data_IF_460874160544
#
_entry.id   IF_460874160544
#
_cell.length_a   1.000
_cell.length_b   1.000
_cell.length_c   1.000
_cell.angle_alpha   90.00
_cell.angle_beta   90.00
_cell.angle_gamma   90.00
#
_symmetry.space_group_name_H-M   'P 1'
#
loop_
_entity.id
_entity.type
_entity.pdbx_description
1 polymer ?
#
# COMPACT_ATOMS: atom_id res chain seq x y z
N UNK A 1 -10.63 -84.50 -69.23
CA UNK A 1 -12.30 -85.27 -69.99
C UNK A 1 -13.24 -84.40 -70.33
N UNK A 2 -13.66 -84.02 -71.29
CA UNK A 2 -15.23 -83.76 -71.93
C UNK A 2 -15.17 -82.48 -71.56
N UNK A 3 -15.00 -81.81 -72.46
CA UNK A 3 -15.86 -80.87 -73.63
C UNK A 3 -17.10 -79.55 -73.44
N UNK A 4 -16.26 -78.27 -73.99
CA UNK A 4 -16.75 -77.61 -75.18
C UNK A 4 -18.25 -77.60 -75.22
N UNK A 5 -19.18 -76.67 -75.15
CA UNK A 5 -19.99 -75.94 -76.34
C UNK A 5 -20.03 -74.77 -76.35
N UNK A 6 -20.13 -73.74 -77.69
CA UNK A 6 -20.03 -72.12 -77.91
C UNK A 6 -21.71 -71.92 -78.05
N UNK A 7 -22.10 -70.79 -77.16
CA UNK A 7 -23.15 -70.46 -78.31
C UNK A 7 -23.14 -69.00 -78.43
N UNK A 8 -23.04 -68.75 -79.33
CA UNK A 8 -22.87 -66.82 -80.17
C UNK A 8 -24.52 -66.33 -79.94
N UNK A 9 -24.65 -65.36 -79.07
CA UNK A 9 -25.88 -64.48 -79.57
C UNK A 9 -25.28 -63.05 -78.60
N UNK A 10 -24.73 -62.17 -79.97
CA UNK A 10 -25.22 -60.49 -79.71
C UNK A 10 -26.87 -60.42 -79.65
N UNK A 11 -27.35 -59.75 -78.58
CA UNK A 11 -28.25 -58.64 -78.48
C UNK A 11 -27.94 -57.24 -78.67
N UNK A 12 -28.66 -56.48 -79.66
CA UNK A 12 -28.74 -55.32 -79.72
C UNK A 12 -28.62 -54.08 -78.81
N UNK A 13 -28.06 -53.08 -79.17
CA UNK A 13 -28.49 -51.36 -78.38
C UNK A 13 -29.65 -51.18 -78.33
N UNK A 14 -29.68 -51.08 -76.68
CA UNK A 14 -31.09 -50.27 -76.07
C UNK A 14 -30.29 -49.00 -76.53
N UNK A 15 -30.16 -47.83 -76.85
CA UNK A 15 -30.21 -46.85 -76.75
C UNK A 15 -31.41 -46.06 -76.01
N UNK A 16 -30.66 -45.77 -74.83
CA UNK A 16 -31.50 -44.92 -73.83
C UNK A 16 -31.34 -43.47 -74.42
N UNK A 17 -32.32 -42.92 -75.36
CA UNK A 17 -32.59 -41.86 -75.16
C UNK A 17 -33.67 -41.08 -74.13
N UNK A 18 -33.30 -40.73 -73.52
CA UNK A 18 -34.11 -40.10 -72.12
C UNK A 18 -33.75 -38.99 -72.90
N UNK A 19 -33.93 -37.86 -73.45
CA UNK A 19 -34.84 -36.96 -74.10
C UNK A 19 -35.86 -36.07 -73.08
N UNK A 20 -35.70 -36.00 -71.45
CA UNK A 20 -36.05 -35.42 -70.58
C UNK A 20 -35.69 -33.79 -70.95
N UNK A 21 -36.70 -33.24 -71.31
CA UNK A 21 -36.84 -31.63 -71.39
C UNK A 21 -35.55 -31.18 -70.13
N UNK A 22 -34.86 -29.64 -70.83
CA UNK A 22 -34.04 -29.60 -69.36
C UNK A 22 -35.17 -28.98 -68.81
N UNK A 23 -34.59 -29.28 -67.67
CA UNK A 23 -35.22 -28.65 -66.56
C UNK A 23 -35.28 -27.14 -66.10
N UNK A 24 -36.17 -26.01 -66.43
CA UNK A 24 -35.63 -24.92 -65.82
C UNK A 24 -35.35 -24.61 -65.03
N UNK A 25 -34.79 -23.88 -64.69
CA UNK A 25 -33.89 -23.58 -63.12
C UNK A 25 -33.33 -22.01 -62.80
N UNK A 26 -33.11 -21.80 -61.60
CA UNK A 26 -32.68 -20.71 -61.41
C UNK A 26 -31.96 -20.70 -60.45
N UNK A 27 -30.23 -19.60 -60.74
CA UNK A 27 -29.42 -19.81 -60.26
C UNK A 27 -29.20 -18.59 -59.23
N UNK A 28 -27.61 -18.92 -58.41
CA UNK A 28 -27.24 -17.85 -57.77
C UNK A 28 -25.97 -18.58 -58.12
N UNK A 29 -24.73 -17.29 -58.06
CA UNK A 29 -23.11 -17.51 -57.68
C UNK A 29 -23.03 -17.51 -56.18
N UNK A 30 -22.38 -18.54 -55.93
CA UNK A 30 -21.57 -18.20 -54.54
C UNK A 30 -20.90 -16.83 -54.15
N UNK A 31 -21.36 -15.77 -53.59
CA UNK A 31 -20.78 -14.47 -52.95
C UNK A 31 -19.74 -14.90 -51.99
N UNK A 32 -18.31 -13.92 -52.09
CA UNK A 32 -17.60 -14.46 -50.69
C UNK A 32 -18.50 -12.66 -50.04
N UNK A 33 -18.64 -13.35 -48.45
CA UNK A 33 -19.08 -12.20 -47.79
C UNK A 33 -18.25 -12.61 -46.56
N UNK A 34 -17.81 -11.45 -45.78
CA UNK A 34 -17.35 -11.82 -44.58
C UNK A 34 -18.17 -12.33 -43.30
N UNK A 35 -17.61 -12.98 -42.61
CA UNK A 35 -18.21 -13.60 -41.56
C UNK A 35 -17.67 -13.37 -40.28
N UNK A 36 -17.96 -12.58 -39.52
CA UNK A 36 -17.61 -12.10 -38.11
C UNK A 36 -17.96 -13.69 -37.12
N UNK A 37 -16.77 -13.84 -36.38
CA UNK A 37 -16.80 -15.25 -35.56
C UNK A 37 -16.91 -14.18 -34.24
N UNK A 38 -18.16 -14.03 -33.72
CA UNK A 38 -17.93 -13.68 -32.25
C UNK A 38 -18.47 -14.40 -31.25
N UNK A 39 -18.09 -14.75 -30.16
CA UNK A 39 -18.53 -15.48 -29.22
C UNK A 39 -19.72 -14.86 -28.53
N UNK A 40 -20.85 -15.38 -28.40
CA UNK A 40 -21.96 -14.27 -27.40
C UNK A 40 -21.48 -15.04 -26.13
N UNK A 41 -21.33 -14.33 -24.96
CA UNK A 41 -21.31 -14.87 -23.94
C UNK A 41 -21.88 -13.98 -22.43
N UNK A 42 -22.00 -14.16 -21.51
CA UNK A 42 -22.68 -12.97 -20.44
C UNK A 42 -21.51 -12.90 -19.07
N UNK A 43 -22.28 -12.04 -18.60
CA UNK A 43 -21.22 -12.15 -16.72
C UNK A 43 -22.17 -11.10 -16.20
N UNK A 44 -21.19 -10.74 -15.17
CA UNK A 44 -21.48 -9.41 -14.38
C UNK A 44 -20.40 -8.28 -13.93
N UNK A 45 -20.92 -7.16 -13.46
CA UNK A 45 -20.29 -6.16 -13.67
C UNK A 45 -19.50 -5.99 -12.11
N UNK A 46 -18.07 -5.76 -11.43
CA UNK A 46 -17.70 -5.96 -10.73
C UNK A 46 -16.94 -4.38 -10.53
N UNK A 47 -16.58 -3.96 -8.85
CA UNK A 47 -15.80 -3.23 -8.75
C UNK A 47 -14.13 -2.96 -9.49
N UNK A 48 -13.71 -1.79 -9.44
CA UNK A 48 -12.49 -2.18 -9.51
C UNK A 48 -11.43 -2.17 -8.40
N UNK A 49 -11.61 -1.81 -7.47
CA UNK A 49 -11.21 -2.11 -5.91
C UNK A 49 -12.15 -2.33 -5.03
N UNK A 50 -11.77 -3.33 -4.14
CA UNK A 50 -12.66 -3.15 -2.65
C UNK A 50 -11.55 -3.50 -1.51
N UNK A 51 -11.95 -2.23 -0.90
CA UNK A 51 -11.17 -1.83 0.30
C UNK A 51 -12.23 -2.25 1.58
N UNK A 52 -11.81 -3.43 2.45
CA UNK A 52 -12.77 -3.13 3.83
C UNK A 52 -11.87 -2.34 5.00
N UNK A 53 -12.99 -1.88 5.29
CA UNK A 53 -12.35 -0.24 6.39
C UNK A 53 -12.08 -1.09 7.97
N UNK A 54 -11.44 -1.77 8.60
CA UNK A 54 -11.32 -2.03 9.83
C UNK A 54 -10.71 -1.05 11.13
N UNK A 55 -11.03 -1.77 12.19
CA UNK A 55 -10.75 -0.55 13.46
C UNK A 55 -9.59 -1.28 13.72
N UNK A 56 -8.36 -0.41 14.18
CA UNK A 56 -6.87 -1.17 14.98
C UNK A 56 -7.07 -1.12 16.59
N UNK A 57 -8.43 0.12 16.90
CA UNK A 57 -8.82 -0.16 18.11
C UNK A 57 -10.01 -0.20 18.54
N UNK A 58 -10.58 -0.96 19.35
CA UNK A 58 -11.91 -1.56 19.53
C UNK A 58 -12.48 -0.50 20.56
N UNK A 59 -13.87 -0.24 20.25
CA UNK A 59 -14.67 0.71 20.91
C UNK A 59 -15.70 0.83 20.58
N UNK A 60 -16.71 1.54 21.29
CA UNK A 60 -18.37 1.70 21.39
C UNK A 60 -18.43 3.14 19.71
N UNK A 61 -19.19 2.14 18.54
CA UNK A 61 -19.31 3.44 18.03
C UNK A 61 -20.06 4.60 18.32
N UNK A 62 -19.72 6.00 18.59
CA UNK A 62 -20.65 7.08 18.97
C UNK A 62 -21.45 7.30 17.51
N UNK A 63 -20.51 8.05 16.47
CA UNK A 63 -21.57 8.03 15.19
C UNK A 63 -20.90 7.94 14.31
N UNK A 64 -21.59 7.60 13.14
CA UNK A 64 -21.04 7.19 11.62
C UNK A 64 -21.93 8.69 10.81
N UNK A 65 -20.68 9.05 10.38
CA UNK A 65 -20.73 10.48 9.54
C UNK A 65 -21.32 10.11 7.84
N UNK A 66 -21.34 8.36 7.27
CA UNK A 66 -21.83 8.21 6.56
C UNK A 66 -22.50 6.94 6.14
N UNK A 67 -23.43 6.97 5.32
CA UNK A 67 -24.66 5.93 5.06
C UNK A 67 -23.87 5.26 3.58
N UNK A 68 -24.29 3.97 3.78
CA UNK A 68 -24.35 3.16 2.23
C UNK A 68 -24.50 3.67 0.57
N UNK A 69 -23.90 3.68 0.41
CA UNK A 69 -24.06 4.67 -1.37
C UNK A 69 -23.55 5.92 -1.19
N UNK A 70 -23.04 6.30 -0.10
CA UNK A 70 -22.20 7.52 -0.46
C UNK A 70 -20.82 8.15 -0.45
N UNK A 71 -20.38 8.67 -1.32
CA UNK A 71 -19.67 8.50 -2.39
C UNK A 71 -18.29 9.36 -1.35
N UNK A 72 -17.22 8.71 -0.51
CA UNK A 72 -16.21 9.55 0.46
C UNK A 72 -14.94 9.63 -0.89
N UNK A 73 -13.75 10.69 0.21
CA UNK A 73 -12.56 10.83 -0.32
C UNK A 73 -11.65 10.19 0.70
N UNK A 74 -10.32 9.37 0.14
CA UNK A 74 -9.45 9.32 1.08
C UNK A 74 -9.15 10.65 1.86
N UNK A 75 -8.81 9.93 3.25
CA UNK A 75 -8.84 10.66 4.70
C UNK A 75 -10.31 11.23 5.06
N UNK A 76 -10.83 11.12 4.48
CA UNK A 76 -12.73 11.75 5.14
C UNK A 76 -13.22 10.89 6.15
N UNK A 77 -13.48 11.33 7.29
CA UNK A 77 -14.00 10.65 8.73
C UNK A 77 -15.12 10.05 7.94
N UNK A 78 -15.39 8.73 8.70
CA UNK A 78 -16.55 7.64 8.11
C UNK A 78 -17.11 7.20 9.42
N UNK A 79 -16.27 7.29 11.00
CA UNK A 79 -17.06 7.02 11.76
C UNK A 79 -16.33 7.39 12.89
N UNK A 80 -17.04 7.32 14.60
CA UNK A 80 -16.10 7.97 15.68
C UNK A 80 -16.18 6.77 16.48
N UNK A 81 -15.28 6.53 17.12
CA UNK A 81 -15.42 5.38 18.09
C UNK A 81 -15.04 6.14 19.48
N UNK A 82 -15.33 5.49 20.52
CA UNK A 82 -14.93 5.64 22.13
C UNK A 82 -14.40 4.72 22.49
N UNK A 83 -13.48 4.92 23.53
CA UNK A 83 -13.04 3.87 24.33
C UNK A 83 -12.57 4.09 25.66
N UNK A 84 -13.12 4.15 26.84
CA UNK A 84 -13.49 4.85 28.04
C UNK A 84 -11.89 4.12 28.41
N UNK A 85 -11.44 3.17 28.34
CA UNK A 85 -9.81 2.87 28.90
C UNK A 85 -9.35 3.59 28.47
N UNK A 86 -8.98 3.56 27.08
CA UNK A 86 -7.31 4.63 26.47
C UNK A 86 -8.07 5.96 26.97
N UNK A 87 -9.19 6.46 27.67
CA UNK A 87 -9.53 7.88 28.00
C UNK A 87 -9.12 7.61 29.39
N UNK A 88 -9.13 7.20 30.06
CA UNK A 88 -8.36 7.08 31.46
C UNK A 88 -7.22 6.91 31.81
N UNK A 89 -6.62 5.87 30.78
CA UNK A 89 -5.22 5.68 30.70
C UNK A 89 -4.29 6.99 30.09
N UNK A 90 -4.73 7.86 29.49
CA UNK A 90 -4.25 8.97 28.90
C UNK A 90 -4.62 10.04 30.32
N UNK A 91 -5.45 10.30 31.09
CA UNK A 91 -5.43 11.12 32.00
C UNK A 91 -4.42 10.47 33.50
N UNK A 92 -4.20 9.40 33.33
CA UNK A 92 -3.00 9.00 34.11
C UNK A 92 -1.70 9.15 33.51
N UNK A 93 -1.77 9.32 32.72
CA UNK A 93 -0.38 9.41 32.18
C UNK A 93 -0.19 10.74 31.96
N UNK A 94 -0.96 11.62 31.35
CA UNK A 94 -0.91 12.77 31.84
C UNK A 94 -0.78 13.71 33.52
N UNK A 95 -1.55 12.66 34.17
CA UNK A 95 -0.53 13.11 35.96
C UNK A 95 0.59 12.88 36.23
N UNK A 96 1.11 11.53 35.65
CA UNK A 96 2.33 10.73 35.36
C UNK A 96 3.19 12.04 34.87
N UNK A 97 3.22 12.24 33.82
CA UNK A 97 3.86 13.44 32.94
C UNK A 97 3.87 15.12 33.97
N UNK A 98 3.00 15.38 34.78
CA UNK A 98 2.78 16.67 35.30
C UNK A 98 3.55 16.30 36.59
N UNK A 99 3.86 14.94 37.11
CA UNK A 99 4.26 14.94 38.46
C UNK A 99 5.99 14.75 38.05
N UNK A 100 6.22 14.28 36.59
CA UNK A 100 7.47 14.04 36.56
C UNK A 100 8.02 15.47 36.53
N UNK A 101 7.59 16.54 35.88
CA UNK A 101 7.72 17.61 35.48
C UNK A 101 8.05 18.29 37.00
N UNK A 102 6.92 18.40 37.79
CA UNK A 102 7.28 18.67 39.08
C UNK A 102 8.52 18.53 39.92
N UNK A 103 8.64 17.35 39.85
CA UNK A 103 10.39 16.65 40.07
C UNK A 103 11.17 16.80 39.43
N UNK A 104 11.28 17.41 37.76
CA UNK A 104 12.09 17.94 37.67
C UNK A 104 12.51 19.78 37.74
N UNK A 105 11.47 20.37 38.29
CA UNK A 105 11.62 21.53 38.89
C UNK A 105 12.67 22.00 40.37
N UNK A 106 12.36 20.67 40.86
CA UNK A 106 12.91 20.32 42.21
C UNK A 106 14.44 20.34 41.85
N UNK A 107 14.49 19.06 40.88
CA UNK A 107 16.13 18.38 40.64
C UNK A 107 16.40 19.80 40.23
N UNK A 108 16.37 20.57 39.41
CA UNK A 108 16.91 21.81 38.83
C UNK A 108 17.13 23.01 40.09
N UNK A 109 16.24 22.96 41.47
CA UNK A 109 16.51 24.23 42.09
C UNK A 109 17.44 23.23 42.83
N UNK A 110 17.48 22.36 43.28
CA UNK A 110 18.81 21.72 43.75
C UNK A 110 19.99 21.54 43.74
N UNK A 111 20.08 21.54 41.91
CA UNK A 111 21.05 21.40 41.39
C UNK A 111 21.74 22.94 41.69
N UNK A 112 20.80 24.01 41.73
CA UNK A 112 21.22 25.35 41.28
C UNK A 112 21.84 25.78 43.08
N UNK A 113 20.76 25.28 43.99
CA UNK A 113 21.98 25.37 45.29
C UNK A 113 22.77 24.97 45.63
N UNK A 114 22.92 23.31 45.05
CA UNK A 114 24.54 22.93 44.75
C UNK A 114 25.53 23.39 44.00
N UNK A 115 24.99 24.16 43.46
CA UNK A 115 26.09 25.28 42.70
C UNK A 115 26.47 26.57 43.03
N UNK A 116 25.33 27.26 43.42
CA UNK A 116 26.00 28.41 44.65
C UNK A 116 26.72 27.60 46.30
N UNK A 117 26.12 26.70 46.33
CA UNK A 117 27.06 26.23 47.68
C UNK A 117 28.10 26.15 47.05
N UNK A 118 28.97 25.21 46.29
CA UNK A 118 30.09 24.77 45.55
C UNK A 118 30.80 26.71 45.07
N UNK A 119 29.91 27.36 44.81
CA UNK A 119 30.44 28.54 44.56
C UNK A 119 31.29 29.68 45.48
N UNK A 120 30.30 29.29 46.79
CA UNK A 120 30.13 30.37 47.57
C UNK A 120 31.13 29.51 48.39
N UNK A 121 31.48 28.31 48.54
CA UNK A 121 32.61 27.65 48.66
C UNK A 121 33.92 28.04 48.08
N UNK A 122 34.53 28.23 47.11
CA UNK A 122 35.51 28.59 46.38
C UNK A 122 35.83 30.23 46.39
N UNK A 123 35.12 30.91 47.09
CA UNK A 123 35.14 32.39 47.29
C UNK A 123 35.44 32.37 48.40
N UNK A 124 35.20 31.49 49.53
CA UNK A 124 35.70 31.35 50.83
C UNK A 124 37.14 31.15 51.05
N UNK A 125 37.84 29.35 49.86
CA UNK A 125 39.07 29.85 49.44
C UNK A 125 40.13 30.58 49.23
N UNK A 126 39.19 31.20 48.37
CA UNK A 126 40.10 32.72 47.94
C UNK A 126 40.55 33.61 49.11
N UNK A 127 39.09 33.97 49.35
CA UNK A 127 39.41 34.93 50.56
C UNK A 127 40.40 34.22 51.86
N UNK A 128 40.32 32.83 52.06
CA UNK A 128 41.07 32.48 53.16
C UNK A 128 42.49 32.31 52.76
N UNK A 129 42.74 32.36 51.47
CA UNK A 129 44.17 32.37 50.64
C UNK A 129 44.83 33.96 50.85
N UNK A 130 44.23 35.07 50.66
CA UNK A 130 44.26 36.56 50.79
C UNK A 130 44.89 36.70 51.99
N UNK A 131 43.95 35.87 53.05
CA UNK A 131 44.31 36.36 54.48
C UNK A 131 45.67 35.57 55.05
N UNK A 132 45.38 34.35 54.00
CA UNK A 132 47.05 33.61 54.48
C UNK A 132 48.11 34.67 54.14
N UNK A 133 48.17 35.13 53.09
CA UNK A 133 49.41 35.80 51.94
C UNK A 133 49.07 37.34 52.85
N UNK A 134 48.53 38.09 53.40
CA UNK A 134 48.76 39.02 54.16
C UNK A 134 49.20 38.59 55.66
N UNK A 135 49.18 37.81 56.55
CA UNK A 135 49.66 37.05 57.40
C UNK A 135 50.98 36.49 57.47
N UNK A 136 51.16 35.92 56.35
CA UNK A 136 52.90 35.91 55.98
C UNK A 136 53.67 37.40 55.20
N UNK A 137 53.00 38.04 55.00
CA UNK A 137 53.62 39.51 54.69
C UNK A 137 54.21 39.95 56.32
N UNK A 138 53.01 39.87 57.24
CA UNK A 138 53.03 41.08 58.43
C UNK A 138 54.45 40.01 59.42
N UNK A 139 54.33 38.70 59.20
CA UNK A 139 54.87 37.94 59.97
C UNK A 139 56.25 37.86 59.46
N UNK A 140 56.97 38.29 58.17
CA UNK A 140 58.10 38.77 57.31
C UNK A 140 58.64 39.86 57.94
N UNK A 141 57.99 40.89 58.11
CA UNK A 141 58.22 42.19 58.62
C UNK A 141 58.63 42.00 60.04
N UNK A 142 58.19 41.33 60.70
CA UNK A 142 58.06 41.31 61.99
C UNK A 142 59.78 40.36 62.23
N UNK A 143 60.02 39.41 61.78
CA UNK A 143 60.92 38.47 61.69
C UNK A 143 62.15 39.55 61.05
N UNK A 144 61.97 40.38 60.30
CA UNK A 144 62.86 41.51 59.78
C UNK A 144 63.35 42.24 61.08
N UNK A 145 62.17 42.74 61.49
CA UNK A 145 62.60 43.74 62.81
C UNK A 145 63.18 42.72 64.03
N UNK A 146 63.01 41.50 63.84
CA UNK A 146 63.51 40.45 65.00
C UNK A 146 64.94 40.55 64.81
N UNK A 147 65.18 40.70 63.72
CA UNK A 147 66.79 40.34 62.42
C UNK A 147 67.14 41.65 63.50
N UNK A 148 66.65 42.52 63.18
CA UNK A 148 67.39 44.09 63.11
C UNK A 148 67.38 44.17 65.16
N UNK A 149 66.61 44.21 65.51
CA UNK A 149 66.78 44.34 66.80
C UNK A 149 68.16 43.08 66.94
N UNK A 150 68.09 41.80 66.78
CA UNK A 150 69.20 41.14 67.71
C UNK A 150 70.36 41.48 67.10
N UNK A 151 71.11 42.06 66.12
CA UNK A 151 71.99 42.62 65.68
C UNK A 151 72.26 44.14 67.01
N UNK A 152 71.39 44.56 67.23
CA UNK A 152 71.11 46.12 68.28
C UNK A 152 71.32 45.20 69.31
N UNK A 153 71.01 43.93 69.85
CA UNK A 153 70.87 43.18 71.21
C UNK A 153 72.74 43.10 71.22
N UNK A 154 73.56 42.70 70.54
CA UNK A 154 74.59 42.43 70.22
C UNK A 154 75.34 43.19 70.55
N UNK A 155 75.03 44.98 70.12
CA UNK A 155 75.86 45.66 70.49
C UNK A 155 75.43 46.48 71.85
N UNK A 156 74.73 45.69 72.31
CA UNK A 156 73.59 46.22 73.40
C UNK A 156 72.91 47.52 73.87
N UNK A 157 72.20 47.74 72.56
CA UNK A 157 71.43 48.89 72.22
C UNK A 157 69.89 48.20 72.53
N UNK A 158 69.67 47.05 73.13
CA UNK A 158 68.62 46.72 73.27
C UNK A 158 68.39 45.32 74.33
N UNK A 159 67.24 45.23 75.36
CA UNK A 159 67.28 44.81 76.09
C UNK A 159 66.74 43.29 76.05
N UNK A 160 67.06 42.23 76.40
CA UNK A 160 66.59 40.62 76.63
C UNK A 160 65.23 40.48 76.59
N UNK A 161 64.33 41.20 77.43
CA UNK A 161 63.13 41.59 77.72
C UNK A 161 62.17 41.77 76.68
N UNK A 162 62.85 42.69 76.00
CA UNK A 162 62.37 42.83 74.14
C UNK A 162 62.42 42.47 73.07
N UNK A 163 63.86 41.54 73.24
CA UNK A 163 64.19 41.01 72.71
C UNK A 163 63.11 39.55 72.58
N UNK A 164 62.88 38.93 73.82
CA UNK A 164 62.10 37.38 74.18
C UNK A 164 60.68 38.08 73.58
N UNK A 165 60.45 38.94 74.10
CA UNK A 165 58.72 39.57 73.98
C UNK A 165 58.58 39.45 72.25
N UNK A 166 59.68 39.92 71.25
CA UNK A 166 59.43 40.19 69.79
C UNK A 166 59.19 38.39 69.21
N UNK A 167 60.39 37.49 70.34
CA UNK A 167 60.37 36.41 69.79
C UNK A 167 59.12 35.86 69.69
N UNK A 168 58.57 35.95 71.05
CA UNK A 168 57.36 35.29 71.24
C UNK A 168 55.88 35.66 70.39
N UNK A 169 55.88 37.26 69.83
CA UNK A 169 55.06 37.93 68.92
C UNK A 169 55.17 36.79 67.08
N UNK A 170 56.71 37.04 66.69
CA UNK A 170 56.89 36.14 65.82
C UNK A 170 56.61 34.73 66.04
N UNK A 171 56.80 33.65 67.19
CA UNK A 171 55.82 32.87 67.37
C UNK A 171 54.31 32.24 66.94
N UNK A 172 54.07 33.12 67.86
CA UNK A 172 52.39 33.51 67.96
C UNK A 172 51.83 34.01 66.78
N UNK A 173 52.55 34.71 65.57
CA UNK A 173 52.43 34.24 64.54
C UNK A 173 52.47 34.03 63.33
N UNK A 174 53.01 32.69 63.47
CA UNK A 174 53.93 31.83 62.58
C UNK A 174 52.74 30.60 63.31
N UNK A 175 52.07 30.50 64.60
CA UNK A 175 51.04 29.30 64.65
C UNK A 175 49.97 29.60 64.32
N UNK A 176 49.72 31.15 64.42
CA UNK A 176 48.78 31.40 63.92
C UNK A 176 47.98 31.68 62.21
N UNK A 177 49.89 31.51 61.52
CA UNK A 177 49.66 30.92 59.81
C UNK A 177 49.65 29.69 59.69
N UNK A 178 49.83 29.01 60.70
CA UNK A 178 49.80 27.33 60.55
C UNK A 178 48.89 26.70 60.62
N UNK A 179 47.67 27.26 61.79
CA UNK A 179 46.02 27.29 62.31
C UNK A 179 45.57 27.75 61.08
N UNK A 180 46.06 28.92 60.17
CA UNK A 180 45.01 29.35 58.84
C UNK A 180 45.12 28.77 57.81
N UNK A 181 46.31 27.71 57.69
CA UNK A 181 47.08 26.83 56.50
C UNK A 181 45.85 25.61 56.29
N UNK A 182 45.87 24.89 58.17
CA UNK A 182 44.78 24.29 58.10
C UNK A 182 43.22 24.28 58.17
N UNK A 183 42.85 25.14 57.94
CA UNK A 183 41.64 25.96 57.93
C UNK A 183 41.22 25.73 56.29
N UNK A 184 42.43 26.60 55.54
CA UNK A 184 42.17 26.67 54.07
C UNK A 184 42.39 25.05 53.91
N UNK A 185 43.21 23.78 54.30
CA UNK A 185 43.04 22.70 54.11
C UNK A 185 41.97 21.85 53.93
N UNK A 186 40.98 22.53 54.72
CA UNK A 186 39.76 21.52 55.27
C UNK A 186 38.59 22.34 54.50
N UNK A 187 38.88 23.41 53.58
CA UNK A 187 37.88 24.18 52.69
C UNK A 187 37.87 23.70 51.45
N UNK A 188 39.55 23.45 51.03
CA UNK A 188 39.88 22.64 50.12
C UNK A 188 39.53 21.14 49.32
N UNK A 189 38.76 20.11 50.70
CA UNK A 189 38.70 19.22 50.21
C UNK A 189 37.09 19.10 49.41
N UNK A 190 37.45 18.39 48.26
CA UNK A 190 36.75 18.09 47.46
C UNK A 190 37.24 19.36 45.94
N UNK A 191 37.87 20.30 46.37
CA UNK A 191 38.42 21.71 45.61
C UNK A 191 39.67 21.86 45.58
N UNK A 192 40.69 20.41 45.11
CA UNK A 192 41.98 20.77 44.54
C UNK A 192 41.88 19.85 43.24
N UNK A 193 43.08 20.22 42.59
CA UNK A 193 43.29 19.55 41.06
C UNK A 193 43.55 18.39 41.87
N UNK A 194 43.77 17.82 42.39
CA UNK A 194 44.22 16.26 42.71
C UNK A 194 42.78 15.79 42.87
N UNK A 195 41.34 16.45 43.13
CA UNK A 195 40.24 15.65 43.19
C UNK A 195 39.70 15.31 41.69
N UNK A 196 39.93 16.51 41.07
CA UNK A 196 39.72 16.47 39.32
C UNK A 196 40.39 15.09 38.85
N UNK A 197 42.06 14.99 38.87
CA UNK A 197 42.84 13.99 38.86
C UNK A 197 42.41 12.72 39.43
N UNK A 198 41.34 12.09 40.11
CA UNK A 198 41.30 11.23 40.69
C UNK A 198 39.88 11.24 39.61
N UNK A 199 39.09 11.85 39.54
CA UNK A 199 38.28 11.66 38.43
C UNK A 199 38.18 11.74 37.07
N UNK A 200 39.94 11.37 36.41
CA UNK A 200 40.09 11.70 35.47
C UNK A 200 39.86 13.01 34.64
N UNK A 201 39.77 14.06 34.95
CA UNK A 201 39.38 15.42 34.20
C UNK A 201 41.22 16.48 34.65
N UNK A 202 41.44 16.81 33.68
CA UNK A 202 42.64 17.42 33.55
C UNK A 202 42.43 18.68 34.11
N UNK A 203 43.18 18.99 35.13
CA UNK A 203 42.88 20.86 35.54
C UNK A 203 43.44 21.50 34.27
N UNK A 204 42.70 22.86 33.89
CA UNK A 204 42.78 23.21 33.52
C UNK A 204 43.71 24.17 33.62
N UNK A 205 44.71 25.06 32.78
CA UNK A 205 46.06 26.02 32.79
C UNK A 205 45.29 27.51 33.34
N UNK A 206 43.96 27.46 32.68
CA UNK A 206 43.04 28.54 32.96
C UNK A 206 42.18 28.67 34.11
N UNK A 207 42.45 29.18 35.44
CA UNK A 207 41.69 30.25 36.41
C UNK A 207 40.01 29.58 36.55
N UNK A 208 39.10 30.53 35.31
CA UNK A 208 38.19 30.30 35.33
C UNK A 208 37.46 29.13 34.86
N UNK A 209 38.48 28.59 33.85
CA UNK A 209 38.29 27.20 33.37
C UNK A 209 37.98 26.01 34.47
N UNK A 210 38.82 25.68 35.42
CA UNK A 210 39.38 25.31 36.53
C UNK A 210 38.35 25.37 37.45
N UNK A 211 37.88 26.80 37.88
CA UNK A 211 36.49 26.73 38.61
C UNK A 211 35.57 26.10 38.20
N UNK A 212 35.34 26.44 37.01
CA UNK A 212 34.26 25.50 36.76
C UNK A 212 34.01 23.93 36.94
N UNK A 213 35.27 23.53 36.04
CA UNK A 213 35.49 22.10 36.54
C UNK A 213 35.18 21.38 37.97
N UNK A 214 36.36 22.75 38.86
CA UNK A 214 35.68 22.27 40.58
C UNK A 214 34.29 22.18 41.10
N UNK A 215 33.82 23.15 40.50
CA UNK A 215 31.76 23.47 40.63
C UNK A 215 31.20 22.09 40.40
N UNK A 216 31.51 21.64 38.93
CA UNK A 216 30.99 21.01 37.96
C UNK A 216 31.11 19.27 38.71
N UNK A 217 32.64 19.13 39.29
CA UNK A 217 32.44 18.00 40.23
C UNK A 217 32.17 17.53 41.31
N UNK A 218 32.20 18.67 41.98
CA UNK A 218 30.72 18.76 43.24
C UNK A 218 29.86 19.01 43.38
N UNK A 219 28.97 19.12 41.93
CA UNK A 219 27.61 18.99 41.92
C UNK A 219 27.12 18.06 40.97
N UNK A 220 27.83 16.72 40.63
CA UNK A 220 28.27 15.87 39.73
C UNK A 220 26.96 14.87 40.42
N UNK A 221 26.40 14.77 41.26
CA UNK A 221 25.77 14.20 41.92
C UNK A 221 24.26 14.34 41.44
N UNK A 222 24.35 15.71 41.63
CA UNK A 222 22.90 16.63 41.53
C UNK A 222 22.41 16.84 39.77
N UNK A 223 23.69 16.60 38.63
CA UNK A 223 23.52 16.62 37.51
C UNK A 223 23.36 15.20 37.09
N UNK A 224 23.59 14.10 37.43
CA UNK A 224 23.38 12.42 37.20
C UNK A 224 21.30 12.97 37.78
N UNK A 225 21.68 13.03 39.08
CA UNK A 225 20.00 12.86 39.54
C UNK A 225 19.21 13.66 38.48
N UNK A 226 19.49 15.13 37.93
CA UNK A 226 18.70 15.75 37.38
C UNK A 226 18.15 15.16 35.72
N UNK A 227 19.71 14.74 35.19
CA UNK A 227 19.40 13.58 33.68
C UNK A 227 18.53 12.23 34.03
N UNK A 228 18.83 11.76 35.22
CA UNK A 228 17.64 10.38 35.39
C UNK A 228 16.54 11.05 35.96
N UNK A 229 15.80 12.51 35.95
CA UNK A 229 14.38 13.02 36.34
C UNK A 229 14.30 13.51 34.74
N UNK A 230 15.26 14.28 34.15
CA UNK A 230 14.90 13.95 32.72
C UNK A 230 14.57 12.66 31.45
N UNK A 231 15.57 11.96 32.14
CA UNK A 231 14.54 10.72 31.15
C UNK A 231 13.31 10.54 31.45
N UNK A 232 12.91 10.57 32.92
CA UNK A 232 11.64 10.26 33.57
C UNK A 232 10.68 10.82 33.01
N UNK A 233 11.01 12.11 32.34
CA UNK A 233 9.86 13.15 31.42
C UNK A 233 9.85 12.86 30.16
N UNK A 234 10.86 12.12 30.02
CA UNK A 234 10.81 11.78 28.43
C UNK A 234 9.91 10.19 28.49
N UNK A 235 10.05 10.07 29.27
CA UNK A 235 9.33 8.06 29.26
C UNK A 235 8.05 8.48 29.68
N UNK A 236 7.59 9.64 30.14
CA UNK A 236 6.26 9.41 30.91
C UNK A 236 5.38 10.97 29.39
N UNK A 237 6.14 11.49 28.37
CA UNK A 237 5.96 11.91 27.27
C UNK A 237 5.80 10.82 26.56
N UNK A 238 7.07 10.11 26.18
CA UNK A 238 6.40 9.17 25.07
C UNK A 238 5.40 8.11 25.23
N UNK A 239 4.79 7.77 26.54
CA UNK A 239 3.77 7.31 27.46
C UNK A 239 2.68 8.10 27.01
N UNK A 240 2.73 8.88 27.15
CA UNK A 240 1.39 9.85 26.88
C UNK A 240 1.20 10.03 25.18
N UNK A 241 2.05 10.19 24.37
CA UNK A 241 2.24 10.32 23.01
C UNK A 241 1.71 8.97 22.53
N UNK A 242 1.82 7.63 23.27
CA UNK A 242 1.71 6.59 22.64
C UNK A 242 -0.02 6.02 22.60
N UNK A 243 -0.69 6.50 23.56
CA UNK A 243 -1.85 6.51 24.21
C UNK A 243 -2.84 7.36 23.03
N UNK A 244 -2.26 8.45 22.99
CA UNK A 244 -2.93 9.56 21.89
C UNK A 244 -3.27 9.26 20.80
N UNK A 245 -1.91 8.61 20.52
CA UNK A 245 -2.15 8.17 19.05
C UNK A 245 -3.44 7.01 18.45
N UNK A 246 -3.39 5.94 19.64
CA UNK A 246 -4.70 5.00 19.85
C UNK A 246 -5.73 6.14 19.81
N UNK A 247 -6.03 6.71 20.48
CA UNK A 247 -7.50 7.58 21.00
C UNK A 247 -7.44 8.07 19.18
N UNK A 248 -6.62 8.36 18.63
CA UNK A 248 -6.60 9.26 16.92
C UNK A 248 -7.16 8.27 16.59
N UNK A 249 -6.49 6.43 15.87
CA UNK A 249 -6.73 6.44 15.74
C UNK A 249 -8.51 5.33 15.91
N UNK A 250 -9.21 6.19 17.02
CA UNK A 250 -10.80 5.83 17.15
C UNK A 250 -11.42 6.82 16.05
N UNK A 251 -10.97 7.53 15.63
CA UNK A 251 -11.25 8.27 14.26
C UNK A 251 -11.42 7.54 12.92
N UNK A 252 -11.80 6.75 12.94
CA UNK A 252 -12.14 6.07 11.65
C UNK A 252 -11.72 6.99 10.17
N UNK A 253 -11.32 6.56 9.43
CA UNK A 253 -11.17 7.33 8.20
C UNK A 253 -10.98 6.63 7.05
N UNK A 254 -11.36 6.99 5.82
CA UNK A 254 -11.07 6.66 4.69
C UNK A 254 -9.98 6.05 4.31
N UNK A 255 -9.29 5.42 3.91
CA UNK A 255 -8.04 4.57 3.51
C UNK A 255 -8.27 5.10 2.25
N UNK A 256 -9.39 5.11 1.00
CA UNK A 256 -8.75 5.18 -0.54
C UNK A 256 -10.15 6.16 -0.96
N UNK A 257 -10.37 6.78 -1.55
CA UNK A 257 -11.99 7.62 -1.85
C UNK A 257 -12.36 5.92 -2.78
N UNK A 258 -14.09 6.24 -3.03
CA UNK A 258 -14.40 4.96 -3.36
C UNK A 258 -16.14 5.44 -2.63
N UNK A 259 -17.02 4.35 -2.95
CA UNK A 259 -18.28 4.47 -2.38
C UNK A 259 -18.38 3.70 -1.26
N UNK A 260 -19.42 3.65 -0.08
CA UNK A 260 -19.82 2.86 1.23
C UNK A 260 -20.32 1.91 0.23
N UNK A 261 -19.87 0.44 0.31
CA UNK A 261 -20.45 -0.65 -0.03
C UNK A 261 -21.35 -0.90 0.76
N UNK A 262 -21.22 -1.26 2.02
CA UNK A 262 -21.75 -1.82 3.11
C UNK A 262 -21.18 -1.57 4.73
N UNK A 263 -22.03 -1.01 5.64
CA UNK A 263 -21.83 -1.15 6.66
C UNK A 263 -22.22 -2.17 7.90
N UNK A 264 -20.98 -2.92 8.97
CA UNK A 264 -21.47 -3.98 9.47
C UNK A 264 -21.87 -3.67 10.76
N UNK A 265 -21.69 -2.46 11.52
CA UNK A 265 -22.11 -2.21 12.91
C UNK A 265 -23.33 -0.93 12.57
N UNK A 266 -23.90 -0.45 13.48
CA UNK A 266 -24.52 0.77 13.96
C UNK A 266 -23.91 1.36 15.22
N UNK A 267 -24.72 2.71 15.69
CA UNK A 267 -24.61 3.45 16.73
C UNK A 267 -24.81 2.96 18.03
N UNK A 268 -23.92 3.04 18.60
CA UNK A 268 -23.89 2.24 20.00
C UNK A 268 -23.37 1.03 20.83
N UNK A 269 -23.25 0.13 19.58
CA UNK A 269 -22.12 -1.10 19.22
C UNK A 269 -21.01 -0.62 19.57
N UNK A 270 -20.27 -1.96 19.84
CA UNK A 270 -18.95 -2.35 20.22
C UNK A 270 -18.45 -3.09 19.27
N UNK A 271 -17.34 -2.69 18.71
CA UNK A 271 -16.43 -2.73 17.65
C UNK A 271 -15.28 -3.57 18.27
N UNK A 272 -14.60 -5.21 18.04
CA UNK A 272 -13.40 -4.95 18.46
C UNK A 272 -12.08 -5.04 17.75
N UNK A 273 -10.94 -4.88 17.96
CA UNK A 273 -9.60 -4.94 17.38
C UNK A 273 -10.05 -5.58 15.93
N UNK A 274 -9.49 -5.29 14.63
CA UNK A 274 -9.22 -5.72 13.40
C UNK A 274 -10.73 -6.35 12.97
N UNK A 275 -11.96 -5.79 13.62
CA UNK A 275 -13.20 -6.37 12.55
C UNK A 275 -13.61 -5.04 11.60
N UNK A 276 -14.24 -5.77 10.57
CA UNK A 276 -14.74 -4.77 9.60
C UNK A 276 -15.64 -4.20 10.33
N UNK A 277 -15.68 -2.95 9.81
CA UNK A 277 -16.49 -1.47 10.24
C UNK A 277 -17.88 -1.68 8.74
N UNK A 278 -16.93 -1.23 7.89
CA UNK A 278 -17.52 -0.82 6.52
C UNK A 278 -16.51 -1.09 5.48
N UNK A 279 -16.92 -1.35 3.83
CA UNK A 279 -16.02 -1.62 3.02
C UNK A 279 -16.38 -0.71 1.53
N UNK A 280 -15.36 0.13 1.35
CA UNK A 280 -15.03 0.59 0.70
C UNK A 280 -15.23 0.03 -0.88
N UNK A 281 -15.82 0.75 -2.12
CA UNK A 281 -15.56 0.24 -3.37
C UNK A 281 -15.38 1.38 -4.32
N UNK A 282 -14.16 1.26 -5.10
CA UNK A 282 -13.96 2.02 -5.96
C UNK A 282 -14.96 1.63 -7.35
N UNK A 283 -15.62 2.55 -7.77
CA UNK A 283 -16.28 2.32 -8.88
C UNK A 283 -16.18 3.57 -10.08
N UNK A 284 -15.18 4.11 -9.86
CA UNK A 284 -14.50 4.95 -11.11
C UNK A 284 -14.18 4.68 -12.38
N UNK A 285 -14.00 3.48 -12.70
CA UNK A 285 -14.03 2.17 -13.38
C UNK A 285 -14.47 0.91 -13.11
N UNK A 286 -15.34 0.28 -13.62
CA UNK A 286 -15.77 -1.03 -12.93
C UNK A 286 -15.28 -2.21 -14.03
N UNK A 287 -15.10 -3.86 -14.02
CA UNK A 287 -14.83 -4.70 -14.71
C UNK A 287 -16.50 -5.01 -14.94
N UNK A 288 -16.12 -5.50 -16.17
CA UNK A 288 -17.35 -6.43 -16.75
C UNK A 288 -16.69 -8.03 -16.39
N UNK A 289 -16.93 -8.91 -15.72
CA UNK A 289 -16.19 -10.26 -15.66
C UNK A 289 -17.64 -11.23 -16.03
N UNK A 290 -16.29 -11.68 -17.25
CA UNK A 290 -17.15 -12.63 -18.34
C UNK A 290 -16.97 -13.80 -17.96
N UNK A 291 -18.33 -15.36 -17.77
CA UNK A 291 -17.69 -16.01 -17.76
C UNK A 291 -18.24 -16.80 -19.33
N UNK A 292 -16.33 -17.64 -19.69
CA UNK A 292 -16.27 -18.15 -20.93
C UNK A 292 -15.89 -19.71 -21.18
N UNK A 293 -16.36 -20.51 -21.86
CA UNK A 293 -16.03 -21.95 -21.82
C UNK A 293 -14.31 -22.06 -22.03
N UNK A 294 -13.86 -23.22 -21.46
CA UNK A 294 -12.43 -23.33 -21.88
C UNK A 294 -11.96 -23.44 -23.27
N UNK A 295 -13.05 -24.02 -24.01
CA UNK A 295 -12.85 -24.51 -25.71
C UNK A 295 -12.36 -23.30 -26.57
N UNK A 296 -13.40 -22.05 -25.67
CA UNK A 296 -13.22 -20.88 -26.30
C UNK A 296 -12.38 -19.41 -25.88
N UNK A 297 -11.81 -20.14 -24.06
CA UNK A 297 -10.83 -19.05 -23.79
C UNK A 297 -9.53 -19.34 -24.36
N UNK A 298 -9.37 -20.37 -24.56
CA UNK A 298 -7.58 -20.81 -25.54
C UNK A 298 -7.79 -19.46 -26.72
N UNK A 299 -8.52 -19.22 -27.57
CA UNK A 299 -8.35 -18.51 -28.51
C UNK A 299 -8.65 -16.96 -28.57
N UNK A 300 -8.55 -16.74 -27.39
CA UNK A 300 -8.45 -14.87 -26.88
C UNK A 300 -7.11 -14.71 -26.23
N UNK A 301 -7.17 -13.54 -26.42
CA UNK A 301 -5.70 -12.87 -25.66
C UNK A 301 -5.88 -11.50 -25.44
N UNK A 302 -4.98 -10.60 -24.78
CA UNK A 302 -5.19 -9.32 -23.82
C UNK A 302 -5.24 -8.74 -25.41
N UNK A 303 -6.26 -7.52 -25.42
CA UNK A 303 -6.05 -6.45 -26.69
C UNK A 303 -7.59 -7.01 -27.17
N UNK A 304 -8.15 -7.91 -27.09
CA UNK A 304 -9.40 -8.80 -27.62
C UNK A 304 -10.31 -7.61 -27.48
N UNK A 305 -11.30 -7.15 -28.68
CA UNK A 305 -11.94 -6.52 -28.62
C UNK A 305 -13.46 -7.14 -28.17
N UNK A 306 -14.27 -6.45 -27.33
CA UNK A 306 -15.67 -6.55 -26.72
C UNK A 306 -16.57 -5.60 -26.67
N UNK A 307 -17.79 -6.08 -27.38
CA UNK A 307 -18.70 -5.57 -27.19
C UNK A 307 -19.58 -5.89 -26.01
N UNK A 308 -20.06 -4.96 -24.99
CA UNK A 308 -20.86 -5.08 -23.93
C UNK A 308 -22.07 -4.50 -23.94
N UNK A 309 -22.78 -5.60 -23.64
CA UNK A 309 -24.77 -4.55 -23.79
C UNK A 309 -24.94 -4.65 -22.67
N UNK A 310 -25.49 -3.51 -21.71
CA UNK A 310 -25.89 -3.13 -20.57
C UNK A 310 -27.64 -3.22 -20.44
N UNK A 311 -27.97 -4.35 -20.44
CA UNK A 311 -29.60 -4.40 -20.30
C UNK A 311 -30.52 -3.32 -19.76
N UNK A 312 -29.90 -2.95 -18.22
CA UNK A 312 -30.73 -2.54 -17.23
C UNK A 312 -30.33 -0.90 -17.87
N UNK A 313 -29.59 -0.58 -18.49
CA UNK A 313 -28.80 1.10 -18.95
C UNK A 313 -29.59 0.95 -20.45
N UNK A 314 -29.52 -0.10 -21.30
CA UNK A 314 -29.95 -0.05 -22.18
C UNK A 314 -28.67 0.41 -23.36
N UNK A 315 -27.61 0.38 -23.11
CA UNK A 315 -26.39 1.07 -23.52
C UNK A 315 -25.42 -0.21 -23.90
N UNK A 316 -24.92 -0.01 -24.96
CA UNK A 316 -23.71 -0.42 -25.25
C UNK A 316 -22.30 0.32 -24.86
N UNK A 317 -20.67 -0.57 -24.55
CA UNK A 317 -19.78 0.03 -24.44
C UNK A 317 -18.93 -0.89 -25.36
N UNK A 318 -18.05 -0.09 -26.07
CA UNK A 318 -16.87 -1.01 -26.26
C UNK A 318 -15.79 -0.82 -25.62
N UNK A 319 -15.07 -1.98 -25.48
CA UNK A 319 -13.77 -2.21 -24.06
C UNK A 319 -12.94 -3.49 -25.44
N UNK A 320 -11.63 -3.55 -24.77
CA UNK A 320 -10.92 -4.46 -25.05
C UNK A 320 -10.74 -5.33 -23.61
N UNK A 321 -10.58 -6.94 -23.85
CA UNK A 321 -9.67 -8.18 -23.02
C UNK A 321 -8.61 -7.10 -22.04
N UNK A 322 -9.04 -7.08 -20.82
CA UNK A 322 -7.84 -6.48 -20.18
C UNK A 322 -7.09 -7.69 -19.17
N UNK A 323 -7.88 -8.68 -18.62
CA UNK A 323 -7.08 -9.94 -17.72
C UNK A 323 -8.24 -10.77 -18.28
N UNK A 324 -7.11 -12.23 -18.40
CA UNK A 324 -7.78 -13.67 -18.77
C UNK A 324 -7.47 -14.26 -17.20
N UNK A 325 -8.65 -14.88 -16.60
CA UNK A 325 -8.22 -16.05 -16.02
C UNK A 325 -7.26 -17.29 -15.93
N UNK A 326 -5.73 -17.28 -15.16
CA UNK A 326 -5.10 -18.45 -15.14
C UNK A 326 -5.56 -19.94 -15.40
N UNK A 327 -6.76 -19.66 -14.52
CA UNK A 327 -7.39 -20.89 -13.91
C UNK A 327 -8.86 -21.16 -14.44
N UNK A 328 -9.52 -21.76 -14.40
CA UNK A 328 -10.81 -22.10 -14.39
C UNK A 328 -11.53 -21.95 -13.07
N UNK A 329 -12.55 -21.62 -12.72
CA UNK A 329 -13.34 -21.86 -11.89
C UNK A 329 -14.08 -22.79 -11.52
N UNK A 330 -13.66 -23.83 -10.36
CA UNK A 330 -13.98 -25.19 -10.24
C UNK A 330 -15.36 -25.83 -10.15
N UNK A 331 -16.07 -24.47 -10.06
CA UNK A 331 -17.18 -24.84 -10.00
C UNK A 331 -18.39 -24.70 -10.79
N UNK A 332 -17.94 -24.13 -11.87
CA UNK A 332 -18.40 -23.28 -13.31
C UNK A 332 -17.32 -24.57 -14.52
N UNK A 333 -15.66 -25.03 -14.32
CA UNK A 333 -15.45 -25.18 -15.57
C UNK A 333 -14.82 -23.70 -16.44
N UNK A 334 -15.35 -22.81 -15.83
CA UNK A 334 -15.16 -21.58 -16.69
C UNK A 334 -14.42 -20.76 -16.80
N UNK A 335 -13.48 -20.49 -17.77
CA UNK A 335 -12.36 -19.07 -17.53
C UNK A 335 -13.36 -17.53 -17.24
N UNK A 336 -12.77 -17.06 -16.23
CA UNK A 336 -13.26 -15.31 -15.95
C UNK A 336 -12.29 -14.20 -16.97
N UNK A 337 -12.55 -13.68 -17.60
CA UNK A 337 -12.62 -13.17 -18.61
C UNK A 337 -12.81 -11.19 -17.93
N UNK A 338 -12.01 -10.66 -17.95
CA UNK A 338 -12.42 -9.41 -17.17
C UNK A 338 -12.16 -7.90 -18.45
N UNK A 339 -13.23 -7.33 -18.33
CA UNK A 339 -12.27 -5.85 -19.57
C UNK A 339 -13.30 -5.04 -18.68
N UNK A 340 -12.18 -3.89 -19.08
CA UNK A 340 -12.36 -2.55 -18.17
C UNK A 340 -13.30 -1.30 -18.81
N UNK A 341 -14.23 -0.92 -17.84
CA UNK A 341 -15.38 0.22 -18.39
C UNK A 341 -15.23 1.46 -17.56
N UNK A 342 -14.97 2.50 -18.40
CA UNK A 342 -15.46 3.99 -17.66
C UNK A 342 -15.84 3.87 -17.25
N UNK A 343 -16.64 4.29 -15.55
CA UNK A 343 -17.92 4.57 -14.75
C UNK A 343 -17.49 6.20 -14.60
N UNK A 344 -17.27 6.92 -14.70
CA UNK A 344 -17.00 8.40 -14.72
C UNK A 344 -18.61 8.95 -13.73
N UNK A 345 -19.72 8.32 -14.83
CA UNK A 345 -21.29 9.05 -14.16
C UNK A 345 -21.86 8.54 -12.97
N UNK A 346 -20.84 7.05 -12.74
CA UNK A 346 -21.15 6.16 -11.70
C UNK A 346 -22.40 5.39 -11.81
N UNK A 347 -23.35 5.46 -13.36
CA UNK A 347 -24.64 4.58 -13.52
C UNK A 347 -24.11 3.16 -13.12
N UNK A 348 -22.62 2.75 -14.12
CA UNK A 348 -22.90 1.60 -14.19
C UNK A 348 -22.69 0.72 -12.45
N UNK A 349 -23.44 0.00 -11.58
CA UNK A 349 -22.89 -0.56 -10.27
C UNK A 349 -22.90 -1.82 -10.32
N UNK A 350 -21.65 -2.14 -9.51
CA UNK A 350 -21.72 -3.49 -9.61
C UNK A 350 -22.63 -4.54 -9.38
N UNK A 351 -22.67 -5.87 -9.20
CA UNK A 351 -23.77 -6.82 -9.73
C UNK A 351 -24.76 -6.27 -11.38
N UNK A 352 -24.72 -5.49 -11.78
CA UNK A 352 -25.52 -5.28 -12.91
C UNK A 352 -25.33 -6.69 -13.80
N UNK A 353 -26.45 -7.00 -14.69
CA UNK A 353 -26.22 -8.31 -15.34
C UNK A 353 -25.34 -7.58 -17.00
N UNK A 354 -24.15 -8.28 -17.87
CA UNK A 354 -23.57 -7.64 -18.94
C UNK A 354 -24.15 -9.18 -19.80
N UNK A 355 -24.20 -8.60 -20.98
CA UNK A 355 -24.10 -9.55 -22.15
C UNK A 355 -22.76 -8.51 -22.87
N UNK A 356 -22.55 -9.97 -23.78
CA UNK A 356 -21.08 -9.38 -24.62
C UNK A 356 -20.75 -10.51 -25.44
N UNK A 357 -20.26 -9.98 -26.68
CA UNK A 357 -20.14 -10.52 -27.80
C UNK A 357 -18.40 -9.95 -28.48
N UNK A 358 -17.48 -11.55 -28.58
CA UNK A 358 -16.20 -11.20 -27.89
C UNK A 358 -15.51 -11.75 -29.55
N UNK A 359 -15.01 -10.67 -30.34
CA UNK A 359 -14.42 -10.90 -31.45
C UNK A 359 -13.29 -12.18 -31.32
N UNK A 360 -13.58 -13.12 -31.83
CA UNK A 360 -12.65 -14.71 -31.96
C UNK A 360 -11.58 -14.26 -33.12
N UNK A 361 -11.86 -13.62 -34.41
CA UNK A 361 -11.11 -13.40 -35.74
C UNK A 361 -11.57 -12.38 -36.30
N UNK A 362 -10.68 -11.56 -36.86
CA UNK A 362 -11.16 -10.87 -37.94
C UNK A 362 -12.21 -11.02 -38.91
N UNK A 363 -13.43 -10.98 -39.29
CA UNK A 363 -14.00 -11.04 -40.56
C UNK A 363 -13.50 -11.66 -42.17
N UNK A 364 -13.33 -13.20 -42.37
CA UNK A 364 -13.01 -14.04 -43.28
C UNK A 364 -14.32 -13.40 -44.41
N UNK A 365 -13.80 -13.50 -44.94
CA UNK A 365 -14.29 -13.80 -46.55
C UNK A 365 -14.71 -15.22 -46.84
N UNK A 366 -16.08 -15.78 -46.76
CA UNK A 366 -16.73 -16.89 -47.07
C UNK A 366 -17.61 -17.28 -48.03
N UNK A 367 -17.53 -18.21 -48.77
CA UNK A 367 -18.46 -18.34 -49.89
C UNK A 367 -19.72 -18.72 -49.19
N UNK A 368 -20.89 -18.07 -49.55
CA UNK A 368 -22.44 -17.79 -48.84
C UNK A 368 -23.19 -17.64 -49.86
N UNK A 369 -24.32 -18.43 -49.72
CA UNK A 369 -25.32 -18.63 -50.53
C UNK A 369 -26.79 -18.51 -49.86
N UNK A 370 -28.00 -18.10 -50.13
CA UNK A 370 -29.39 -17.84 -50.54
C UNK A 370 -29.63 -19.60 -49.09
N UNK A 371 -30.15 -19.04 -48.22
CA UNK A 371 -30.45 -20.44 -47.23
C UNK A 371 -31.76 -20.96 -48.38
N UNK A 372 -32.85 -20.52 -49.70
CA UNK A 372 -33.39 -21.40 -50.41
C UNK A 372 -32.67 -21.81 -51.33
N UNK A 373 -31.68 -22.12 -51.54
CA UNK A 373 -30.21 -22.58 -52.67
C UNK A 373 -30.30 -24.27 -51.76
N UNK A 374 -30.80 -24.53 -50.28
CA UNK A 374 -30.18 -25.53 -49.98
C UNK A 374 -31.87 -26.64 -50.18
N UNK A 375 -31.78 -27.86 -50.36
CA UNK A 375 -32.23 -28.58 -50.50
C UNK A 375 -32.43 -29.45 -49.66
N UNK A 376 -31.82 -30.04 -48.33
CA UNK A 376 -31.72 -30.59 -47.23
C UNK A 376 -30.50 -30.13 -46.20
N UNK A 377 -30.74 -29.87 -45.05
CA UNK A 377 -30.02 -29.27 -44.40
C UNK A 377 -30.10 -29.81 -42.57
N UNK A 378 -29.51 -30.41 -41.70
CA UNK A 378 -28.95 -30.07 -40.54
C UNK A 378 -27.78 -29.13 -39.93
N UNK A 379 -28.07 -29.30 -38.77
CA UNK A 379 -27.14 -28.18 -38.10
C UNK A 379 -25.78 -27.55 -38.55
N UNK A 380 -24.88 -28.86 -39.03
CA UNK A 380 -23.78 -28.69 -39.94
C UNK A 380 -23.45 -28.92 -41.11
N UNK A 381 -24.45 -29.69 -42.04
CA UNK A 381 -23.93 -30.22 -43.30
C UNK A 381 -25.84 -29.69 -43.90
N UNK A 382 -25.44 -29.61 -45.20
CA UNK A 382 -26.62 -29.17 -46.12
C UNK A 382 -25.69 -30.19 -47.10
N UNK A 383 -27.30 -29.91 -48.23
CA UNK A 383 -27.23 -30.23 -49.48
C UNK A 383 -27.60 -29.40 -50.75
N UNK A 384 -27.03 -28.98 -51.84
CA UNK A 384 -27.17 -28.42 -52.61
C UNK A 384 -27.11 -28.71 -53.91
N UNK A 385 -27.14 -28.07 -54.97
CA UNK A 385 -27.32 -28.49 -56.18
C UNK A 385 -26.57 -27.11 -56.89
N UNK A 386 -25.11 -27.65 -57.46
CA UNK A 386 -24.33 -26.68 -58.73
C UNK A 386 -24.54 -27.07 -60.24
N UNK A 387 -24.52 -26.28 -60.82
CA UNK A 387 -24.93 -26.72 -62.10
C UNK A 387 -23.07 -26.23 -63.04
N UNK A 388 -23.01 -28.14 -63.48
CA UNK A 388 -21.99 -28.33 -63.50
C UNK A 388 -21.92 -28.30 -65.81
N UNK A 389 -21.11 -27.80 -66.72
CA UNK A 389 -20.94 -28.45 -67.84
C UNK A 389 -23.14 -28.11 -67.89
N UNK A 390 -23.86 -27.62 -67.80
CA UNK A 390 -25.36 -27.70 -68.28
C UNK A 390 -26.29 -28.86 -67.25
N UNK A 391 -25.42 -29.61 -66.41
CA UNK A 391 -26.28 -30.73 -65.94
C UNK A 391 -26.19 -30.16 -64.39
N UNK A 392 -26.99 -30.37 -63.42
CA UNK A 392 -27.21 -30.78 -61.93
C UNK A 392 -26.48 -31.90 -61.28
N UNK A 393 -25.57 -31.02 -60.34
CA UNK A 393 -25.18 -32.35 -59.66
C UNK A 393 -24.76 -31.74 -57.91
N UNK A 394 -25.34 -32.80 -57.29
CA UNK A 394 -25.54 -32.57 -56.30
C UNK A 394 -23.73 -33.01 -55.46
N UNK A 395 -24.25 -31.69 -54.13
CA UNK A 395 -23.03 -31.99 -54.10
C UNK A 395 -23.32 -31.49 -52.10
N UNK A 396 -22.71 -31.92 -51.38
CA UNK A 396 -22.66 -31.80 -49.50
C UNK A 396 -21.38 -30.51 -49.50
N UNK A 397 -22.21 -29.64 -48.10
CA UNK A 397 -21.24 -28.55 -47.92
C UNK A 397 -21.74 -28.38 -46.59
N UNK A 398 -20.66 -28.10 -45.86
CA UNK A 398 -20.19 -28.07 -44.54
C UNK A 398 -20.55 -26.15 -44.19
N UNK A 399 -21.60 -26.49 -43.15
CA UNK A 399 -22.35 -24.77 -42.77
C UNK A 399 -21.43 -24.60 -41.52
N UNK A 400 -20.97 -23.34 -41.52
CA UNK A 400 -20.58 -22.98 -40.29
C UNK A 400 -21.52 -21.76 -40.13
N UNK A 401 -22.30 -21.23 -40.76
CA UNK A 401 -23.08 -20.27 -40.08
C UNK A 401 -24.54 -20.44 -40.89
N UNK A 402 -25.40 -19.51 -40.16
CA UNK A 402 -26.81 -19.26 -40.71
C UNK A 402 -27.29 -17.78 -40.36
N UNK A 403 -27.34 -16.73 -41.10
CA UNK A 403 -27.26 -15.17 -40.64
C UNK A 403 -28.11 -14.70 -41.53
N UNK A 404 -29.35 -13.85 -41.18
CA UNK A 404 -30.02 -12.57 -42.19
C UNK A 404 -30.44 -13.76 -43.85
N UNK A 405 -30.98 -15.20 -43.51
CA UNK A 405 -31.44 -15.38 -44.74
C UNK A 405 -30.39 -15.91 -45.53
N UNK A 406 -29.04 -16.13 -45.26
CA UNK A 406 -27.86 -16.26 -46.22
C UNK A 406 -26.84 -18.19 -45.10
N UNK A 407 -26.49 -18.55 -45.93
CA UNK A 407 -26.12 -19.66 -45.32
C UNK A 407 -24.07 -19.51 -45.71
N UNK A 408 -23.67 -19.34 -44.92
CA UNK A 408 -21.84 -19.36 -44.84
C UNK A 408 -21.60 -20.99 -45.06
N UNK A 409 -20.54 -21.34 -46.31
CA UNK A 409 -19.97 -22.62 -45.98
C UNK A 409 -18.41 -22.52 -45.78
N UNK A 410 -18.46 -23.87 -44.42
CA UNK A 410 -16.99 -23.86 -44.21
C UNK A 410 -16.76 -25.00 -45.36
N UNK A 411 -16.57 -25.82 -46.32
CA UNK A 411 -16.21 -26.61 -46.99
C UNK A 411 -17.03 -27.05 -47.85
N UNK A 412 -16.80 -27.66 -49.30
CA UNK A 412 -17.69 -27.93 -50.24
C UNK A 412 -18.54 -27.33 -51.22
N UNK A 413 -18.33 -25.84 -51.00
CA UNK A 413 -18.24 -24.81 -51.94
C UNK A 413 -17.52 -24.10 -52.23
N UNK A 414 -17.07 -22.98 -53.52
CA UNK A 414 -16.52 -22.37 -53.53
C UNK A 414 -16.77 -21.27 -54.61
N UNK A 415 -15.95 -19.78 -53.63
CA UNK A 415 -16.30 -18.46 -54.50
C UNK A 415 -16.79 -18.42 -55.95
N UNK A 416 -18.04 -18.07 -56.56
CA UNK A 416 -18.68 -17.73 -57.68
C UNK A 416 -18.56 -18.87 -58.41
N UNK A 417 -18.97 -19.89 -57.87
CA UNK A 417 -19.93 -21.73 -58.14
C UNK A 417 -21.08 -20.91 -58.48
N UNK A 418 -21.60 -21.50 -59.51
CA UNK A 418 -23.31 -21.36 -59.45
C UNK A 418 -24.12 -22.73 -59.11
N UNK A 419 -25.31 -21.97 -58.22
CA UNK A 419 -25.90 -23.21 -57.74
C UNK A 419 -27.20 -22.73 -58.06
N UNK A 420 -27.88 -23.94 -58.08
CA UNK A 420 -29.67 -23.71 -58.33
C UNK A 420 -30.19 -23.48 -56.98
N UNK A 421 -31.05 -21.96 -56.80
CA UNK A 421 -31.68 -21.43 -56.19
C UNK A 421 -33.25 -22.03 -56.28
N UNK A 422 -33.92 -22.34 -55.43
CA UNK A 422 -35.03 -23.14 -54.74
C UNK A 422 -35.02 -24.26 -55.59
N UNK A 423 -34.15 -25.12 -55.46
CA UNK A 423 -34.34 -26.67 -56.26
C UNK A 423 -35.33 -27.23 -55.70
N UNK A 424 -36.00 -27.95 -57.12
CA UNK A 424 -37.26 -28.59 -57.34
C UNK A 424 -37.05 -29.91 -56.47
N UNK A 425 -37.92 -30.40 -55.86
CA UNK A 425 -37.49 -32.14 -54.99
C UNK A 425 -37.58 -32.60 -56.23
N UNK A 426 -37.66 -32.61 -57.42
CA UNK A 426 -38.25 -33.72 -58.22
C UNK A 426 -36.88 -33.54 -59.21
N UNK A 427 -35.61 -32.79 -59.43
CA UNK A 427 -34.62 -32.31 -59.81
C UNK A 427 -33.81 -33.70 -59.20
N UNK A 428 -32.91 -34.39 -60.08
CA UNK A 428 -32.20 -35.60 -60.01
C UNK A 428 -30.64 -35.25 -60.57
N UNK A 429 -29.82 -35.76 -59.99
CA UNK A 429 -27.92 -35.41 -60.71
C UNK A 429 -28.26 -36.09 -61.38
N UNK A 430 -27.48 -35.38 -62.13
CA UNK A 430 -26.83 -35.93 -63.74
C UNK A 430 -28.16 -35.03 -64.74
N UNK A 431 -29.17 -34.44 -64.26
CA UNK A 431 -30.17 -34.30 -64.99
C UNK A 431 -29.98 -32.65 -65.91
N UNK A 432 -30.29 -32.88 -67.14
CA UNK A 432 -29.74 -31.40 -67.74
C UNK A 432 -31.01 -29.96 -67.15
N UNK A 433 -30.17 -28.99 -67.25
CA UNK A 433 -30.88 -27.80 -67.04
C UNK A 433 -30.54 -27.12 -68.11
N UNK A 434 -31.27 -25.51 -68.15
CA UNK A 434 -31.27 -24.75 -68.92
C UNK A 434 -31.16 -23.39 -67.46
N UNK A 435 -30.75 -22.48 -67.92
CA UNK A 435 -30.54 -21.79 -66.44
C UNK A 435 -30.93 -20.62 -66.78
N UNK A 436 -31.83 -19.82 -65.92
CA UNK A 436 -32.22 -18.33 -66.38
C UNK A 436 -31.66 -17.71 -64.87
N UNK A 437 -30.57 -16.89 -65.45
CA UNK A 437 -30.21 -15.85 -63.84
C UNK A 437 -31.61 -14.95 -63.46
N UNK A 438 -31.32 -15.26 -62.08
CA UNK A 438 -32.64 -13.94 -61.55
C UNK A 438 -32.12 -12.15 -61.51
#
# INVERSE_FOLDING_TARGET
MFIAFCFSCAPSGLKNENTGAAAEVYVVRADERPLDDELKSFGSISYKTKTDVTCMVGGTIVSFFVKEGDAVKKGQRLAQLRNVQLELQKEQNMSALDAANAALKLAYAKLREETLAAESRLLAVEKSKMNIVQKELESELLKNTLSNKSRLHELGGVTDSSLEQLKLQVRSMETEIAILKKELDALLLGFRDEDLIKEGIVPSPDSDVRKKQLIALNTKSGGAELASVEAQVKTAGQQLTSVQKLIDELTIRAPAAGIVGARYYENGEYVKENEKLATLMDTSSVFAVLSVQEQDAVGFMQGTRVSLFLPSLGKSYESVISEISPAADPQSGNFSIKTEIDNKSGAIKPGMFVRCEIERSAAKDMPCIPESALLVSDEKNGKIFSVVNGYAVQKNILIKAHRDGFVWAGGGLSAGEIIIDKPSPFLREGQAVTVKEL
#
